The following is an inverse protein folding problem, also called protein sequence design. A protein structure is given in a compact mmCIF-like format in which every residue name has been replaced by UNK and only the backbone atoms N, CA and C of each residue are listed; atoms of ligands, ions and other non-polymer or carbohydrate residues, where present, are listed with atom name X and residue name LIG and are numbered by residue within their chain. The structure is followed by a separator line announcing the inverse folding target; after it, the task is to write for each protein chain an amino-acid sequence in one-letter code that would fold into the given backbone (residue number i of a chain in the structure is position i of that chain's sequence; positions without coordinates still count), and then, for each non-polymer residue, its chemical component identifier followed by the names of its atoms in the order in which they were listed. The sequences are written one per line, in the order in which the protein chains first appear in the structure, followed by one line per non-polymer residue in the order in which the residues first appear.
data_IF_674453367111
#
_entry.id   IF_674453367111
#
_cell.length_a   1.000
_cell.length_b   1.000
_cell.length_c   1.000
_cell.angle_alpha   90.00
_cell.angle_beta   90.00
_cell.angle_gamma   90.00
#
_symmetry.space_group_name_H-M   'P 1'
#
loop_
_entity.id
_entity.type
_entity.pdbx_description
1 polymer ?
#
# COMPACT_ATOMS: atom_id res chain seq x y z
N UNK A 1 -16.47 8.29 -12.20
CA UNK A 1 -16.98 7.72 -10.79
C UNK A 1 -15.33 8.10 -10.08
N UNK A 2 -14.15 8.31 -10.33
CA UNK A 2 -13.35 8.47 -9.34
C UNK A 2 -13.08 9.94 -9.88
N UNK A 3 -12.37 10.80 -8.95
CA UNK A 3 -11.36 12.22 -8.89
C UNK A 3 -10.06 11.55 -9.25
N UNK A 4 -9.86 11.98 -10.64
CA UNK A 4 -8.25 11.69 -10.98
C UNK A 4 -7.09 12.54 -10.38
N UNK A 5 -7.13 14.10 -9.62
CA UNK A 5 -6.89 14.81 -9.31
C UNK A 5 -6.20 14.76 -8.21
N UNK A 6 -7.14 13.64 -7.50
CA UNK A 6 -7.13 13.17 -5.82
C UNK A 6 -6.00 12.07 -6.17
N UNK A 7 -6.22 11.57 -7.35
CA UNK A 7 -5.72 9.65 -7.12
C UNK A 7 -4.04 10.62 -7.97
N UNK A 8 -3.93 10.97 -8.36
CA UNK A 8 -2.46 12.15 -8.63
C UNK A 8 -1.82 12.66 -7.33
N UNK A 9 -2.37 13.37 -6.52
CA UNK A 9 -2.17 13.60 -5.15
C UNK A 9 -1.86 12.56 -4.45
N UNK A 10 -2.28 11.28 -3.94
CA UNK A 10 -2.43 9.71 -3.61
C UNK A 10 -0.85 9.85 -4.10
N UNK A 11 -0.57 9.46 -5.42
CA UNK A 11 0.83 9.26 -6.06
C UNK A 11 1.90 10.28 -5.23
N UNK A 12 1.61 11.08 -5.67
CA UNK A 12 2.31 12.77 -5.20
C UNK A 12 3.30 12.06 -3.66
N UNK A 13 1.98 11.70 -2.67
CA UNK A 13 2.06 11.61 -1.30
C UNK A 13 3.15 10.36 -0.93
N UNK A 14 2.55 9.16 -2.03
CA UNK A 14 3.29 8.15 -2.21
C UNK A 14 5.01 8.46 -2.32
N UNK A 15 5.33 9.07 -3.42
CA UNK A 15 6.49 9.64 -3.84
C UNK A 15 7.16 10.64 -2.87
N UNK A 16 6.95 11.18 -2.01
CA UNK A 16 7.14 11.81 -0.88
C UNK A 16 7.37 10.53 0.44
N UNK A 17 7.23 9.67 0.72
CA UNK A 17 7.58 8.50 1.53
C UNK A 17 8.96 7.90 0.49
N UNK A 18 8.99 7.66 -0.14
CA UNK A 18 9.40 7.10 -0.77
C UNK A 18 11.03 7.76 -0.69
N UNK A 19 11.02 9.58 -0.83
CA UNK A 19 11.73 10.52 -1.01
C UNK A 19 12.82 10.36 0.91
N UNK A 20 11.87 10.25 1.51
CA UNK A 20 13.01 10.33 2.83
C UNK A 20 12.64 8.56 3.74
N UNK A 21 13.02 8.11 2.68
CA UNK A 21 12.91 6.23 3.08
C UNK A 21 13.66 5.95 4.04
N UNK A 22 15.58 6.58 3.97
CA UNK A 22 16.46 6.91 4.89
C UNK A 22 16.53 7.45 6.37
N UNK A 23 15.51 8.07 6.60
CA UNK A 23 15.07 8.94 7.70
C UNK A 23 14.57 7.87 8.77
N UNK A 24 15.58 7.47 9.63
CA UNK A 24 14.64 6.38 10.79
C UNK A 24 13.74 6.96 11.37
N UNK A 25 13.23 8.12 11.20
CA UNK A 25 11.97 8.96 12.16
C UNK A 25 11.15 9.20 11.10
N UNK A 26 11.22 8.87 9.72
CA UNK A 26 10.08 8.68 9.11
C UNK A 26 8.94 7.75 9.17
N UNK A 27 8.09 8.08 9.84
CA UNK A 27 6.96 6.83 9.60
C UNK A 27 6.66 6.01 8.90
N UNK A 28 5.66 6.99 8.26
CA UNK A 28 5.08 6.29 6.98
C UNK A 28 5.95 5.58 6.22
N UNK A 29 7.27 5.85 6.06
CA UNK A 29 8.69 5.50 4.83
C UNK A 29 9.01 4.14 6.04
N UNK A 30 8.53 4.09 7.28
CA UNK A 30 9.11 2.48 7.58
C UNK A 30 8.22 1.85 7.63
N UNK A 31 7.01 2.34 7.69
CA UNK A 31 5.66 1.59 6.89
C UNK A 31 5.96 0.98 5.95
N UNK A 32 5.81 2.06 4.72
CA UNK A 32 6.39 1.51 3.87
C UNK A 32 7.23 0.54 3.51
N UNK A 33 8.38 -0.11 3.76
CA UNK A 33 9.78 -0.66 3.76
C UNK A 33 9.09 -2.06 4.88
N UNK A 34 8.71 -2.27 5.88
CA UNK A 34 8.37 -2.80 6.81
C UNK A 34 6.66 -4.04 5.47
N UNK A 35 6.10 -3.42 4.77
CA UNK A 35 5.33 -3.53 3.89
C UNK A 35 6.12 -4.19 2.66
N UNK A 36 6.92 -3.86 2.33
CA UNK A 36 7.61 -4.03 0.74
C UNK A 36 7.97 -5.43 1.33
N UNK A 37 8.76 -5.84 2.27
CA UNK A 37 9.29 -6.86 3.24
C UNK A 37 8.23 -7.98 3.03
N UNK A 38 7.63 -7.77 3.95
CA UNK A 38 6.13 -8.75 3.60
C UNK A 38 5.50 -9.08 2.40
N UNK A 39 5.19 -8.23 1.27
CA UNK A 39 5.00 -8.65 0.34
C UNK A 39 6.07 -9.08 -0.55
N UNK A 40 7.19 -8.98 -0.13
CA UNK A 40 7.99 -9.79 -0.84
C UNK A 40 8.26 -10.97 -0.72
N UNK A 41 8.21 -11.61 1.00
CA UNK A 41 7.77 -12.55 1.50
C UNK A 41 6.98 -13.56 0.80
N UNK A 42 5.89 -13.25 0.55
CA UNK A 42 4.52 -13.73 0.18
C UNK A 42 5.12 -14.20 -0.88
N UNK A 43 5.22 -13.15 -1.36
CA UNK A 43 6.01 -13.25 -3.30
C UNK A 43 6.79 -14.58 -3.24
N UNK A 44 7.58 -14.46 -2.92
CA UNK A 44 8.54 -15.69 -2.83
C UNK A 44 7.80 -17.23 -2.03
N UNK A 45 7.03 -17.30 -1.38
CA UNK A 45 6.64 -18.40 -1.08
C UNK A 45 5.46 -18.78 -1.79
N UNK A 46 5.12 -17.69 -2.96
CA UNK A 46 4.18 -18.27 -4.04
C UNK A 46 3.12 -17.84 -3.79
N UNK A 47 2.61 -17.03 -2.69
CA UNK A 47 1.34 -16.46 -2.52
C UNK A 47 0.31 -15.82 -3.95
N UNK A 48 1.24 -15.19 -4.50
CA UNK A 48 0.46 -14.64 -5.30
C UNK A 48 0.77 -15.45 -7.12
N UNK A 49 1.04 -16.83 -7.17
CA UNK A 49 0.68 -17.32 -7.99
C UNK A 49 -0.17 -17.42 -8.78
N UNK A 50 -1.09 -17.17 -8.98
CA UNK A 50 -2.86 -16.84 -9.34
C UNK A 50 -2.33 -15.61 -9.67
N UNK A 51 -2.22 -14.71 -9.30
CA UNK A 51 -2.39 -13.51 -9.51
C UNK A 51 -1.50 -12.95 -10.79
N UNK A 52 -0.29 -13.57 -10.66
CA UNK A 52 0.79 -13.13 -11.53
C UNK A 52 0.18 -14.32 -12.94
N UNK A 53 -0.53 -15.29 -13.24
CA UNK A 53 -0.98 -15.84 -14.32
C UNK A 53 -2.24 -14.77 -14.75
N UNK A 54 -2.86 -15.02 -13.77
CA UNK A 54 -4.24 -13.41 -14.14
C UNK A 54 -3.43 -12.32 -14.82
N UNK A 55 -2.41 -12.12 -14.52
CA UNK A 55 -1.97 -10.98 -15.17
C UNK A 55 -1.43 -11.22 -16.81
N UNK A 56 -0.62 -12.52 -17.02
CA UNK A 56 -0.46 -13.00 -18.36
C UNK A 56 -1.94 -13.09 -19.25
N UNK A 57 -2.40 -13.52 -18.91
CA UNK A 57 -3.94 -13.37 -19.55
C UNK A 57 -4.58 -12.58 -19.84
N UNK A 58 -4.87 -11.50 -18.97
CA UNK A 58 -5.46 -10.39 -18.91
C UNK A 58 -5.11 -9.04 -19.89
N UNK A 59 -3.47 -9.22 -19.80
CA UNK A 59 -2.60 -8.18 -20.44
C UNK A 59 -1.53 -8.91 -21.59
N UNK A 60 -1.34 -8.07 -22.52
CA UNK A 60 -0.48 -8.40 -23.42
C UNK A 60 0.57 -8.08 -23.28
N UNK A 61 2.03 -8.37 -22.46
CA UNK A 61 3.14 -8.14 -21.56
C UNK A 61 4.12 -9.06 -22.63
N UNK A 62 5.03 -7.77 -23.06
CA UNK A 62 6.33 -7.96 -23.90
C UNK A 62 6.91 -9.75 -23.34
N UNK A 63 7.51 -10.38 -23.99
CA UNK A 63 8.09 -11.73 -23.48
C UNK A 63 9.44 -11.53 -23.52
N UNK A 64 10.17 -10.48 -23.57
CA UNK A 64 11.49 -10.17 -23.21
C UNK A 64 11.93 -9.01 -21.80
N UNK A 65 10.55 -8.86 -21.21
CA UNK A 65 10.46 -7.61 -20.17
C UNK A 65 10.61 -8.26 -18.64
N UNK A 66 11.27 -7.92 -17.82
CA UNK A 66 11.31 -8.27 -16.46
C UNK A 66 10.31 -8.82 -15.99
N UNK A 67 8.78 -7.93 -16.48
CA UNK A 67 7.52 -8.41 -15.60
C UNK A 67 6.73 -9.51 -16.09
N UNK A 68 7.23 -10.09 -17.31
CA UNK A 68 7.36 -11.10 -18.11
C UNK A 68 7.93 -12.43 -17.34
N UNK A 69 9.09 -12.40 -17.19
CA UNK A 69 9.67 -13.22 -16.48
C UNK A 69 9.26 -13.37 -15.32
N UNK A 70 9.24 -12.64 -14.50
CA UNK A 70 8.87 -12.39 -12.96
C UNK A 70 7.15 -13.36 -13.37
N UNK A 71 6.28 -12.85 -13.90
CA UNK A 71 4.96 -13.64 -14.02
C UNK A 71 4.80 -14.65 -14.32
N UNK A 72 5.77 -15.37 -15.30
CA UNK A 72 5.82 -16.51 -15.75
C UNK A 72 6.41 -17.86 -15.27
N UNK A 73 7.10 -17.48 -14.10
CA UNK A 73 7.42 -18.13 -12.89
C UNK A 73 6.40 -18.24 -11.09
N UNK A 74 5.35 -17.39 -11.64
CA UNK A 74 4.38 -17.15 -10.75
C UNK A 74 4.80 -15.92 -9.64
N UNK A 75 5.35 -15.53 -9.77
CA UNK A 75 6.15 -14.41 -9.11
C UNK A 75 5.55 -12.85 -9.87
N UNK A 76 5.04 -12.12 -8.74
CA UNK A 76 5.12 -10.37 -9.09
C UNK A 76 6.63 -9.76 -9.44
N UNK A 77 6.68 -9.35 -10.24
CA UNK A 77 8.12 -8.25 -10.42
C UNK A 77 8.66 -7.21 -9.29
N UNK A 78 9.68 -7.03 -9.36
CA UNK A 78 10.20 -5.97 -8.04
C UNK A 78 9.01 -4.74 -7.94
N UNK A 79 8.88 -4.07 -9.47
CA UNK A 79 7.93 -2.68 -9.19
C UNK A 79 6.22 -2.64 -8.91
N UNK A 80 5.82 -3.94 -9.24
CA UNK A 80 4.86 -4.59 -8.73
C UNK A 80 4.37 -4.86 -6.95
N UNK A 81 5.82 -5.59 -6.56
CA UNK A 81 5.70 -5.76 -5.07
C UNK A 81 5.86 -3.85 -4.54
N UNK A 82 6.56 -3.07 -5.00
CA UNK A 82 6.86 -1.97 -4.37
C UNK A 82 5.48 -0.91 -4.36
N UNK A 83 4.80 -1.38 -5.69
CA UNK A 83 4.05 -0.61 -6.00
C UNK A 83 2.41 -1.02 -4.77
N UNK A 84 2.46 -2.25 -4.70
CA UNK A 84 1.54 -2.80 -3.74
C UNK A 84 1.98 -2.07 -2.28
N UNK A 85 2.88 -2.19 -1.85
CA UNK A 85 3.61 -1.71 -0.47
C UNK A 85 3.25 -0.10 -0.49
N UNK A 86 3.14 0.39 -1.58
CA UNK A 86 3.43 1.95 -1.32
C UNK A 86 1.80 2.41 -1.34
N UNK A 87 0.88 1.68 -2.36
CA UNK A 87 -0.47 2.48 -2.37
C UNK A 87 -1.38 1.79 -0.72
N UNK A 88 -0.58 0.66 -0.22
CA UNK A 88 -1.21 0.48 1.20
C UNK A 88 -0.40 1.45 2.00
N UNK A 89 0.47 2.04 2.14
CA UNK A 89 1.05 2.71 3.21
C UNK A 89 0.23 4.17 2.84
N UNK A 90 -0.13 4.48 1.53
CA UNK A 90 -0.73 5.89 1.41
C UNK A 90 -2.31 5.55 1.89
N UNK A 91 -3.05 4.41 1.75
CA UNK A 91 -4.03 4.55 2.42
C UNK A 91 -4.01 4.24 4.46
N UNK A 92 -3.30 3.95 4.59
CA UNK A 92 -2.80 4.04 6.18
C UNK A 92 -2.70 5.81 6.62
N UNK A 93 -2.02 6.08 5.99
CA UNK A 93 -1.84 7.69 6.30
C UNK A 93 -3.61 8.36 5.58
N UNK A 94 -4.17 8.33 4.93
CA UNK A 94 -5.02 8.41 4.01
C UNK A 94 -6.19 8.34 5.51
N UNK A 95 -6.06 7.02 6.17
CA UNK A 95 -7.11 6.46 7.52
C UNK A 95 -6.71 7.53 8.38
N UNK A 96 -5.12 7.69 8.70
CA UNK A 96 -4.72 8.66 9.76
C UNK A 96 -5.37 10.12 9.81
N UNK A 97 -5.26 10.76 8.57
CA UNK A 97 -5.57 11.65 8.40
C UNK A 97 -6.95 11.87 8.32
N UNK A 98 -7.84 11.29 8.01
CA UNK A 98 -9.39 11.55 8.50
C UNK A 98 -9.69 11.02 10.20
N UNK A 99 -8.62 10.16 10.81
CA UNK A 99 -9.10 9.77 11.83
C UNK A 99 -9.15 11.73 12.74
N UNK A 100 -7.64 12.33 12.49
CA UNK A 100 -7.40 13.35 12.84
C UNK A 100 -8.59 14.46 12.88
N UNK A 101 -8.55 14.92 11.25
CA UNK A 101 -9.42 15.60 10.95
C UNK A 101 -11.14 15.30 11.29
N UNK A 102 -11.50 14.52 11.70
CA UNK A 102 -13.00 14.34 12.07
C UNK A 102 -12.60 14.73 13.74
N UNK A 103 -11.35 14.51 14.45
CA UNK A 103 -11.46 14.36 15.80
C UNK A 103 -11.65 16.32 15.98
N UNK A 104 -10.95 16.69 15.08
CA UNK A 104 -10.71 17.80 15.23
C UNK A 104 -11.54 19.09 14.52
N UNK A 105 -12.49 18.38 13.50
CA UNK A 105 -14.26 19.29 13.05
C UNK A 105 -14.74 18.97 14.20
N UNK A 106 -15.11 17.21 14.84
CA UNK A 106 -16.03 17.08 15.63
C UNK A 106 -16.30 16.88 16.87
N UNK A 107 -14.59 16.74 17.63
CA UNK A 107 -14.41 16.96 18.77
C UNK A 107 -14.73 15.70 19.49
N UNK A 108 -15.05 14.57 18.62
CA UNK A 108 -14.73 12.87 18.89
C UNK A 108 -14.11 11.95 17.73
N UNK A 109 -13.46 11.05 18.72
CA UNK A 109 -13.09 10.29 17.75
C UNK A 109 -14.19 9.49 16.69
N UNK A 110 -13.50 9.53 15.11
CA UNK A 110 -14.38 9.07 14.01
C UNK A 110 -15.16 7.05 14.83
N UNK A 111 -16.32 7.04 13.75
CA UNK A 111 -16.06 4.98 14.42
C UNK A 111 -15.00 4.56 13.48
N UNK A 112 -15.15 3.28 14.47
CA UNK A 112 -13.72 2.23 13.66
C UNK A 112 -14.01 2.09 11.90
N UNK A 113 -12.96 1.74 11.39
CA UNK A 113 -12.97 1.51 9.84
C UNK A 113 -13.71 0.32 9.47
N UNK A 114 -14.20 0.60 8.58
CA UNK A 114 -15.13 -0.47 7.82
C UNK A 114 -14.73 -2.14 8.42
N UNK A 115 -13.35 -1.81 7.74
CA UNK A 115 -12.18 -3.15 7.51
C UNK A 115 -11.84 -3.69 9.13
N UNK A 116 -11.78 -3.04 10.08
CA UNK A 116 -11.78 -3.43 11.96
C UNK A 116 -13.50 -3.78 12.09
N UNK A 117 -14.10 -2.97 11.82
CA UNK A 117 -15.46 -3.35 12.24
C UNK A 117 -16.00 -4.09 11.87
N UNK A 118 -16.01 -4.17 10.42
CA UNK A 118 -17.31 -5.11 9.62
C UNK A 118 -16.73 -6.59 8.91
N UNK A 119 -15.11 -6.10 8.67
CA UNK A 119 -14.23 -7.35 7.95
C UNK A 119 -13.43 -7.99 9.15
N UNK A 120 -13.10 -8.13 10.30
CA UNK A 120 -12.58 -8.66 11.16
C UNK A 120 -10.61 -8.66 11.36
N UNK A 121 -10.39 -7.48 10.48
CA UNK A 121 -9.15 -6.89 10.44
C UNK A 121 -8.40 -6.59 11.95
N UNK A 122 -7.69 -7.52 12.54
CA UNK A 122 -7.40 -7.51 13.89
C UNK A 122 -5.98 -6.41 14.21
N UNK A 123 -5.42 -5.30 13.46
CA UNK A 123 -4.47 -4.79 13.18
C UNK A 123 -4.59 -3.33 12.62
N UNK A 124 -5.08 -2.32 14.17
CA UNK A 124 -5.03 -1.22 13.50
C UNK A 124 -3.58 -0.14 13.82
N UNK A 125 -3.20 0.41 13.00
CA UNK A 125 -2.08 0.86 13.13
C UNK A 125 -2.58 2.45 13.94
N UNK A 126 -1.73 2.92 14.75
CA UNK A 126 -2.58 4.06 15.63
C UNK A 126 -1.68 5.11 14.74
N UNK A 127 -2.28 6.15 14.78
CA UNK A 127 -1.40 7.82 14.61
C UNK A 127 -0.86 7.83 14.82
N UNK A 128 0.77 8.48 14.33
CA UNK A 128 1.66 8.69 15.11
C UNK A 128 1.95 10.15 15.50
N UNK A 129 2.51 10.65 17.01
CA UNK A 129 2.99 11.61 17.31
C UNK A 129 1.38 12.35 17.96
N UNK A 130 0.64 11.80 18.42
CA UNK A 130 -0.68 12.12 19.10
C UNK A 130 -0.24 12.53 20.76
N UNK A 131 -0.32 13.70 21.04
CA UNK A 131 -0.24 14.31 22.47
C UNK A 131 -1.21 13.38 23.12
#
# INVERSE_FOLDING_TARGET
PWNANFKTLCWKLGQSFLKVQSNPNAFYSRLYLERKEYETEKNEKGDYAEQAKEKLEKFKIGKTTEAYKAYSIGKLPAQHIRARALRWTVKIFLSHLFEVWYELDRGEKPPKPFAIAQLGHAHMIEVPNRP
#
